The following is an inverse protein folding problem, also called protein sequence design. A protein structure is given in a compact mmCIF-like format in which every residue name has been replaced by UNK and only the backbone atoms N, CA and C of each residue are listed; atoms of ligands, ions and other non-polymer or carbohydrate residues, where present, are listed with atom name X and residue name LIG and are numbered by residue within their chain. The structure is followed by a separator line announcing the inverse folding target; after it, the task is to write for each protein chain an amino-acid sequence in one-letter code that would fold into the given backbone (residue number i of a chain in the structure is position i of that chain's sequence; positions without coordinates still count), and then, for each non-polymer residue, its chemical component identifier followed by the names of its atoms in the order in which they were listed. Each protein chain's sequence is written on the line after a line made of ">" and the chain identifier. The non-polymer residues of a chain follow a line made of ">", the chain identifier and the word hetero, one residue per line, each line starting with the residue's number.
data_IF_342200441980
#
_entry.id   IF_342200441980
#
_cell.length_a   1.000
_cell.length_b   1.000
_cell.length_c   1.000
_cell.angle_alpha   90.00
_cell.angle_beta   90.00
_cell.angle_gamma   90.00
#
_symmetry.space_group_name_H-M   'P 1'
#
loop_
_entity.id
_entity.type
_entity.pdbx_description
1 polymer ?
#
# COMPACT_ATOMS: atom_id res chain seq x y z
N UNK A 1 -13.01 -17.23 -13.21
CA UNK A 1 -11.53 -18.03 -13.11
C UNK A 1 -11.09 -16.85 -12.30
N UNK A 2 -10.59 -17.12 -10.98
CA UNK A 2 -10.02 -16.07 -9.42
C UNK A 2 -9.05 -15.13 -10.74
N UNK A 3 -8.96 -14.00 -10.46
CA UNK A 3 -7.98 -12.95 -11.11
C UNK A 3 -6.44 -12.63 -10.72
N UNK A 4 -6.35 -13.80 -9.86
CA UNK A 4 -4.79 -14.01 -9.06
C UNK A 4 -4.72 -15.35 -8.92
N UNK A 5 -5.23 -16.35 -9.46
CA UNK A 5 -5.20 -17.84 -8.65
C UNK A 5 -3.71 -17.97 -9.57
N UNK A 6 -3.05 -18.71 -8.81
CA UNK A 6 -1.65 -19.38 -8.18
C UNK A 6 -0.52 -17.83 -8.43
N UNK A 7 -0.96 -16.92 -8.18
CA UNK A 7 -0.18 -15.93 -7.66
C UNK A 7 -0.21 -15.33 -6.25
N UNK A 8 1.49 -14.92 -6.43
CA UNK A 8 1.92 -14.73 -4.59
C UNK A 8 1.95 -13.13 -4.40
N UNK A 9 1.04 -12.72 -3.43
CA UNK A 9 1.28 -11.25 -3.34
C UNK A 9 1.81 -10.47 -1.61
N UNK A 10 2.49 -9.90 -1.55
CA UNK A 10 3.04 -9.89 -0.67
C UNK A 10 2.69 -8.14 -0.12
N UNK A 11 1.97 -7.52 1.37
CA UNK A 11 1.15 -6.36 1.33
C UNK A 11 2.21 -6.13 2.75
N UNK A 12 2.74 -5.30 2.84
CA UNK A 12 3.31 -4.25 3.52
C UNK A 12 2.41 -3.57 4.19
N UNK A 13 1.92 -3.43 6.12
CA UNK A 13 1.38 -2.93 6.91
C UNK A 13 0.34 -3.80 6.56
N UNK A 14 0.11 -4.97 6.19
CA UNK A 14 -0.96 -5.86 6.12
C UNK A 14 -1.94 -6.44 7.28
N UNK A 15 -1.27 -6.27 8.68
CA UNK A 15 -2.26 -6.67 9.48
C UNK A 15 -3.78 -6.64 9.91
N UNK A 16 -4.11 -5.12 9.33
CA UNK A 16 -5.41 -4.31 9.74
C UNK A 16 -5.99 -3.20 8.22
N UNK A 17 -6.92 -3.04 8.62
CA UNK A 17 -7.60 -1.57 8.12
C UNK A 17 -7.11 -1.53 6.35
N UNK A 18 -6.52 -0.45 5.15
CA UNK A 18 -6.48 -0.79 4.10
C UNK A 18 -5.70 -2.46 3.69
N UNK A 19 -4.41 -2.68 3.91
CA UNK A 19 -3.47 -3.62 3.85
C UNK A 19 -4.34 -4.66 4.23
N UNK A 20 -5.21 -5.28 5.39
CA UNK A 20 -5.72 -6.42 5.63
C UNK A 20 -7.43 -5.93 4.23
N UNK A 21 -8.34 -5.21 4.48
CA UNK A 21 -8.70 -5.31 3.36
C UNK A 21 -7.97 -6.01 1.86
N UNK A 22 -7.18 -5.54 1.51
CA UNK A 22 -6.33 -5.83 0.71
C UNK A 22 -6.03 -7.32 0.34
N UNK A 23 -5.20 -7.95 1.51
CA UNK A 23 -4.85 -8.92 1.62
C UNK A 23 -6.40 -9.93 1.52
N UNK A 24 -7.35 -10.05 2.33
CA UNK A 24 -8.80 -10.48 2.25
C UNK A 24 -9.18 -10.87 0.89
N UNK A 25 -9.24 -9.81 -0.22
CA UNK A 25 -9.52 -9.23 -1.61
C UNK A 25 -8.65 -10.18 -2.07
N UNK A 26 -7.25 -10.35 -2.53
CA UNK A 26 -6.21 -11.10 -2.81
C UNK A 26 -6.70 -12.72 -2.25
N UNK A 27 -6.96 -13.26 -1.22
CA UNK A 27 -7.10 -14.36 -1.00
C UNK A 27 -8.21 -14.90 -1.58
N UNK A 28 -9.22 -14.20 -1.35
CA UNK A 28 -10.89 -14.38 -2.14
C UNK A 28 -10.37 -14.42 -4.24
N UNK A 29 -9.05 -13.60 -4.38
CA UNK A 29 -9.35 -14.36 -5.95
C UNK A 29 -8.32 -15.29 -5.73
N UNK A 30 -7.54 -16.16 -5.31
CA UNK A 30 -6.70 -16.97 -5.58
C UNK A 30 -5.75 -16.56 -5.29
N UNK A 31 -5.06 -15.56 -4.60
CA UNK A 31 -3.76 -15.35 -4.28
C UNK A 31 -3.20 -16.28 -3.41
N UNK A 32 -1.69 -16.34 -3.11
CA UNK A 32 -1.47 -16.54 -1.71
C UNK A 32 -0.56 -15.25 -1.57
N UNK A 33 -1.23 -15.32 -0.02
CA UNK A 33 -0.95 -14.19 0.68
C UNK A 33 0.09 -14.05 1.46
N UNK A 34 1.15 -13.16 1.77
CA UNK A 34 2.02 -12.76 2.82
C UNK A 34 1.62 -11.57 2.94
N UNK A 35 1.11 -11.53 4.60
CA UNK A 35 1.16 -10.03 5.17
C UNK A 35 2.85 -9.75 6.13
N UNK A 36 2.94 -8.79 6.03
CA UNK A 36 4.11 -8.11 6.19
C UNK A 36 3.70 -6.88 7.28
N UNK A 37 4.06 -6.67 8.21
CA UNK A 37 3.78 -6.20 9.20
C UNK A 37 4.73 -6.33 10.30
N UNK A 38 4.76 -4.30 11.46
CA UNK A 38 6.03 -4.52 12.21
C UNK A 38 5.75 -5.40 13.38
N UNK A 39 4.28 -5.38 13.72
CA UNK A 39 3.97 -6.13 14.48
C UNK A 39 3.87 -7.88 14.07
N UNK A 40 4.75 -8.36 14.25
CA UNK A 40 4.70 -10.14 13.83
C UNK A 40 4.10 -10.83 13.83
N UNK A 41 3.19 -10.70 15.26
CA UNK A 41 2.24 -11.27 15.92
C UNK A 41 0.27 -11.21 15.54
N UNK A 42 0.56 -9.86 14.98
CA UNK A 42 -0.86 -9.23 14.34
C UNK A 42 -0.61 -9.59 12.88
N UNK A 43 0.69 -10.13 12.60
CA UNK A 43 0.61 -10.52 10.97
C UNK A 43 -0.10 -11.88 10.91
N UNK A 44 0.22 -12.82 11.83
CA UNK A 44 0.06 -14.41 11.80
C UNK A 44 -1.07 -14.77 12.15
N UNK A 45 -1.78 -13.81 13.09
CA UNK A 45 -2.95 -13.80 13.25
C UNK A 45 -3.71 -13.21 11.95
N UNK A 46 -3.24 -12.18 11.73
CA UNK A 46 -4.31 -11.25 9.99
C UNK A 46 -4.52 -13.33 9.21
N UNK A 47 -2.90 -13.57 8.70
CA UNK A 47 -2.70 -14.64 8.52
C UNK A 47 -3.35 -15.99 8.29
N UNK A 48 -3.52 -16.39 9.59
CA UNK A 48 -4.06 -17.32 9.56
C UNK A 48 -5.65 -17.73 10.28
N UNK A 49 -5.98 -15.72 9.93
CA UNK A 49 -7.71 -15.99 9.69
C UNK A 49 -8.34 -15.56 8.12
N UNK A 50 -7.09 -15.07 7.37
CA UNK A 50 -7.83 -15.41 6.07
C UNK A 50 -7.84 -17.06 5.34
N UNK A 51 -6.36 -17.52 5.23
CA UNK A 51 -6.23 -19.16 4.96
C UNK A 51 -4.72 -19.16 5.11
N UNK A 52 -4.79 -21.23 6.54
CA UNK A 52 -3.52 -20.91 7.00
C UNK A 52 -2.62 -21.72 6.01
N UNK A 53 -3.14 -22.01 4.79
CA UNK A 53 -2.36 -23.10 4.05
C UNK A 53 -1.68 -21.96 2.60
N UNK A 54 -2.77 -20.93 2.99
CA UNK A 54 -2.11 -20.19 1.90
C UNK A 54 -1.95 -18.47 2.40
N UNK A 55 -1.62 -18.55 3.33
CA UNK A 55 -1.38 -17.55 3.83
C UNK A 55 0.30 -17.42 4.90
N UNK A 56 0.55 -16.42 4.62
CA UNK A 56 1.42 -16.40 5.48
C UNK A 56 1.55 -14.85 6.21
N UNK A 57 1.82 -14.99 7.77
CA UNK A 57 2.71 -13.64 8.39
C UNK A 57 3.60 -13.56 8.79
N UNK A 58 4.29 -12.56 8.06
CA UNK A 58 6.13 -12.43 8.98
C UNK A 58 6.12 -10.72 9.76
N UNK A 59 7.06 -10.57 10.56
CA UNK A 59 7.45 -9.55 11.39
C UNK A 59 8.37 -8.94 10.16
N UNK A 60 8.17 -7.66 9.85
CA UNK A 60 9.07 -6.83 8.94
C UNK A 60 8.66 -5.29 9.31
N UNK A 61 9.63 -4.58 9.26
CA UNK A 61 10.02 -3.16 9.84
C UNK A 61 9.79 -2.53 7.95
N UNK A 62 9.10 -2.23 7.59
CA UNK A 62 9.85 -1.41 5.66
C UNK A 62 10.97 -0.56 5.97
N UNK A 63 11.35 0.25 7.01
CA UNK A 63 12.69 0.95 7.00
C UNK A 63 13.77 0.40 6.62
N UNK A 64 14.10 -0.95 7.62
CA UNK A 64 14.84 -2.26 7.29
C UNK A 64 14.88 -3.03 5.90
N UNK A 65 15.71 -2.62 4.72
CA UNK A 65 16.22 -3.23 4.02
C UNK A 65 16.21 -4.72 4.04
N UNK A 66 16.83 -5.37 5.00
CA UNK A 66 17.29 -6.34 5.45
C UNK A 66 15.70 -7.28 5.86
N UNK A 67 15.09 -6.59 6.81
CA UNK A 67 13.58 -7.00 6.70
C UNK A 67 12.88 -7.45 5.45
N UNK A 68 12.54 -6.27 4.79
CA UNK A 68 11.57 -5.92 3.53
C UNK A 68 12.36 -7.26 2.34
N UNK A 69 13.71 -7.63 2.39
CA UNK A 69 14.25 -8.40 1.64
C UNK A 69 13.53 -9.80 2.42
N UNK A 70 13.66 -10.15 3.59
CA UNK A 70 13.14 -11.18 4.28
C UNK A 70 11.80 -11.40 4.26
N UNK A 71 11.23 -11.01 4.03
CA UNK A 71 9.66 -11.00 3.51
C UNK A 71 9.29 -11.43 2.24
N UNK A 72 10.26 -10.75 1.15
CA UNK A 72 9.95 -11.03 0.05
C UNK A 72 10.76 -12.65 -0.39
N UNK A 73 11.39 -13.21 0.17
CA UNK A 73 12.44 -14.18 0.74
C UNK A 73 11.29 -15.51 0.53
N UNK A 74 10.24 -14.72 2.55
CA UNK A 74 10.16 -15.83 2.63
C UNK A 74 8.54 -15.97 1.72
N UNK A 75 8.23 -15.10 0.51
CA UNK A 75 7.25 -15.12 -0.64
C UNK A 75 7.81 -16.11 -1.32
N UNK A 76 8.87 -15.97 -1.53
CA UNK A 76 8.93 -17.08 -2.61
C UNK A 76 9.50 -18.15 -2.29
N UNK A 77 10.42 -18.42 -1.21
CA UNK A 77 10.40 -20.12 -0.68
C UNK A 77 9.51 -20.61 -0.14
N UNK A 78 8.47 -20.05 0.68
CA UNK A 78 6.91 -20.59 1.16
C UNK A 78 6.02 -21.07 -0.57
N UNK A 79 6.06 -20.10 -1.19
CA UNK A 79 4.97 -20.20 -2.56
C UNK A 79 5.31 -20.45 -3.56
N UNK A 80 6.30 -20.09 -3.83
CA UNK A 80 7.21 -20.36 -5.18
C UNK A 80 7.80 -19.77 -6.10
N UNK A 81 7.10 -18.09 -5.98
CA UNK A 81 6.66 -17.06 -6.77
C UNK A 81 6.75 -15.68 -5.82
N UNK A 82 6.96 -14.57 -6.53
CA UNK A 82 6.74 -13.56 -5.95
C UNK A 82 6.37 -12.59 -7.13
N UNK A 83 4.65 -12.24 -6.86
CA UNK A 83 4.13 -11.57 -8.64
C UNK A 83 3.39 -10.65 -8.50
N UNK A 84 3.36 -10.17 -6.80
CA UNK A 84 2.67 -8.69 -6.69
C UNK A 84 3.05 -8.31 -5.37
N UNK A 85 3.14 -7.11 -5.07
CA UNK A 85 3.85 -6.24 -4.09
C UNK A 85 2.90 -5.08 -3.43
N UNK A 86 2.48 -5.09 -2.68
CA UNK A 86 1.69 -3.67 -2.35
C UNK A 86 2.21 -3.00 -1.05
N UNK A 87 2.63 -1.90 -1.57
CA UNK A 87 3.78 -0.99 -0.44
C UNK A 87 2.16 -0.23 0.57
N UNK A 88 1.82 -0.52 1.95
CA UNK A 88 0.92 0.42 2.45
C UNK A 88 1.44 0.77 3.41
N UNK A 89 2.37 0.06 3.99
CA UNK A 89 2.69 0.42 5.18
C UNK A 89 2.83 1.72 5.84
N UNK A 90 2.37 2.16 6.77
CA UNK A 90 2.21 4.06 7.06
C UNK A 90 1.84 4.09 8.58
N UNK A 91 2.28 5.24 9.24
CA UNK A 91 2.43 5.64 10.07
C UNK A 91 2.01 7.27 9.75
N UNK A 92 1.61 8.11 11.01
CA UNK A 92 0.62 8.99 10.91
C UNK A 92 1.54 9.76 12.24
N UNK A 93 1.89 11.14 12.28
CA UNK A 93 2.56 12.30 13.11
C UNK A 93 2.41 13.30 12.98
N UNK A 94 0.82 14.12 13.16
CA UNK A 94 0.13 15.33 12.24
C UNK A 94 1.10 16.30 13.08
N UNK A 95 1.24 17.45 13.15
CA UNK A 95 2.10 18.30 13.55
C UNK A 95 1.77 19.81 12.79
N UNK A 96 1.46 21.07 13.36
CA UNK A 96 1.33 22.13 12.51
C UNK A 96 2.78 22.39 12.41
N UNK A 97 3.20 23.02 10.86
CA UNK A 97 4.58 23.60 11.12
C UNK A 97 5.22 24.31 11.93
N UNK A 98 4.03 24.90 12.58
CA UNK A 98 5.50 25.54 13.62
C UNK A 98 5.70 24.57 14.82
N UNK A 99 4.99 23.41 15.27
CA UNK A 99 5.11 22.54 16.23
C UNK A 99 5.58 21.16 16.01
N UNK A 100 5.29 20.71 14.48
CA UNK A 100 6.45 19.47 14.18
C UNK A 100 7.82 19.36 14.18
N UNK A 101 8.24 18.49 15.14
CA UNK A 101 9.78 18.37 15.36
C UNK A 101 10.32 17.28 13.79
N UNK A 102 11.58 17.31 14.15
CA UNK A 102 12.43 16.77 12.86
C UNK A 102 12.15 15.13 12.97
N UNK A 103 11.97 14.92 14.52
CA UNK A 103 12.06 13.52 14.26
C UNK A 103 10.89 12.52 13.73
N UNK A 104 9.82 13.40 13.85
CA UNK A 104 8.42 13.90 13.67
C UNK A 104 7.88 13.81 12.13
N UNK A 105 8.88 14.49 11.59
CA UNK A 105 8.97 14.62 10.09
C UNK A 105 10.17 13.20 9.75
N UNK A 106 11.00 13.08 10.04
CA UNK A 106 11.99 11.81 9.76
C UNK A 106 11.09 10.59 9.76
N UNK A 107 10.55 10.20 10.92
CA UNK A 107 9.65 9.09 11.04
C UNK A 107 8.84 8.74 9.87
N UNK A 108 7.70 9.50 9.33
CA UNK A 108 6.47 9.66 8.52
C UNK A 108 7.73 9.21 7.04
N UNK A 109 8.69 10.42 6.74
CA UNK A 109 9.44 9.99 5.83
C UNK A 109 10.61 8.61 5.21
N UNK A 110 10.77 8.53 6.91
CA UNK A 110 11.14 7.00 6.17
C UNK A 110 10.17 5.50 6.54
N UNK A 111 9.15 5.47 7.16
CA UNK A 111 8.17 4.70 6.94
C UNK A 111 7.54 4.54 5.47
N UNK A 112 7.01 6.28 5.11
CA UNK A 112 6.50 6.04 4.20
C UNK A 112 6.85 6.07 2.93
N UNK A 113 8.20 6.75 2.56
CA UNK A 113 8.66 7.39 1.23
C UNK A 113 10.32 6.13 1.28
N UNK A 114 10.84 6.13 2.02
CA UNK A 114 11.78 5.27 2.03
C UNK A 114 11.57 3.82 2.11
N UNK A 115 10.92 3.31 3.36
CA UNK A 115 9.65 2.23 3.00
C UNK A 115 8.88 1.36 1.73
N UNK A 116 8.64 2.67 1.35
CA UNK A 116 7.57 2.35 -0.04
C UNK A 116 8.91 1.98 -1.15
N UNK A 117 9.98 2.82 -1.13
CA UNK A 117 11.31 2.40 -1.93
C UNK A 117 12.33 1.06 -1.65
N UNK A 118 12.33 1.02 -0.98
CA UNK A 118 12.94 -0.12 0.09
C UNK A 118 12.10 -1.61 -0.84
N UNK A 119 10.94 -1.47 -0.52
CA UNK A 119 9.51 -2.61 -0.91
C UNK A 119 9.65 -2.60 -2.79
N UNK A 120 9.79 -0.72 -3.00
CA UNK A 120 9.64 -1.06 -4.61
C UNK A 120 10.81 -1.74 -5.23
N UNK A 121 11.64 -0.88 -4.73
CA UNK A 121 13.72 -1.31 -5.39
C UNK A 121 13.70 -3.11 -5.17
N UNK A 122 13.36 -3.68 -4.05
CA UNK A 122 14.02 -5.16 -3.97
C UNK A 122 13.09 -6.18 -4.66
N UNK A 123 11.42 -5.71 -4.66
CA UNK A 123 10.30 -6.90 -5.38
C UNK A 123 11.28 -6.31 -7.07
N UNK A 124 11.32 -4.98 -7.73
CA UNK A 124 11.59 -5.22 -8.60
C UNK A 124 12.85 -5.79 -9.34
N UNK A 125 13.87 -5.84 -8.56
CA UNK A 125 14.95 -6.29 -9.05
C UNK A 125 14.55 -8.32 -9.42
N UNK A 126 13.93 -8.83 -8.31
CA UNK A 126 13.27 -10.04 -8.51
C UNK A 126 12.38 -10.24 -9.52
N UNK A 127 11.25 -9.03 -9.83
CA UNK A 127 10.26 -9.21 -10.96
C UNK A 127 11.09 -8.79 -12.37
N UNK A 128 12.18 -8.27 -12.00
CA UNK A 128 13.20 -8.11 -13.30
C UNK A 128 13.72 -9.29 -14.05
N UNK A 129 14.26 -10.16 -13.21
CA UNK A 129 14.58 -11.69 -13.37
C UNK A 129 13.37 -12.72 -13.93
N UNK A 130 12.49 -12.84 -13.50
CA UNK A 130 10.68 -13.01 -13.72
C UNK A 130 10.37 -12.60 -14.76
N UNK A 131 10.46 -11.34 -15.43
CA UNK A 131 10.14 -10.68 -16.57
C UNK A 131 8.94 -10.71 -16.41
N UNK A 132 8.12 -10.66 -15.12
CA UNK A 132 6.68 -9.77 -14.78
C UNK A 132 6.91 -10.06 -12.63
N UNK A 133 5.60 -9.01 -13.21
CA UNK A 133 5.17 -8.81 -11.67
C UNK A 133 4.40 -7.41 -11.63
N UNK A 134 3.61 -7.17 -10.31
CA UNK A 134 3.03 -6.00 -10.06
C UNK A 134 2.93 -5.35 -9.33
N UNK A 135 3.57 -3.88 -9.03
CA UNK A 135 3.81 -3.22 -7.96
C UNK A 135 3.14 -2.18 -7.43
N UNK A 136 1.79 -2.03 -6.44
CA UNK A 136 1.08 -1.27 -6.05
C UNK A 136 1.40 -0.31 -4.57
N UNK A 137 1.92 0.94 -5.10
CA UNK A 137 2.21 1.43 -4.02
C UNK A 137 0.85 2.49 -3.40
N UNK A 138 0.35 2.76 -2.27
CA UNK A 138 -0.05 3.07 -1.74
C UNK A 138 0.22 4.69 -1.46
N UNK A 139 -0.33 5.77 -1.80
CA UNK A 139 -0.41 7.08 -1.52
C UNK A 139 -1.08 7.52 -1.03
N UNK A 140 -1.56 8.93 -1.38
CA UNK A 140 -2.99 9.69 -0.71
C UNK A 140 -3.33 10.77 -1.20
N UNK A 141 -4.38 11.33 -1.12
CA UNK A 141 -5.00 12.28 -1.57
C UNK A 141 -4.05 13.73 -1.00
N UNK A 142 -3.75 13.48 0.07
CA UNK A 142 -2.54 14.10 1.17
C UNK A 142 -1.74 14.71 0.13
N UNK A 143 -1.36 13.53 -0.73
CA UNK A 143 0.16 13.81 -1.46
C UNK A 143 -0.19 14.36 -2.55
N UNK A 144 -1.39 14.67 -3.04
CA UNK A 144 -2.12 15.78 -4.44
C UNK A 144 -2.49 17.03 -3.93
N UNK A 145 -2.92 17.26 -3.06
CA UNK A 145 -3.83 18.61 -2.74
C UNK A 145 -2.45 19.24 -1.49
N UNK A 146 -2.16 18.54 -0.94
CA UNK A 146 -1.31 18.93 0.83
C UNK A 146 -2.58 19.08 1.63
N UNK A 147 -2.39 19.26 2.87
CA UNK A 147 -3.57 18.94 4.00
C UNK A 147 -2.79 19.54 5.46
N UNK A 148 -3.36 21.05 6.22
CA UNK A 148 -2.90 21.63 7.32
C UNK A 148 -2.30 19.90 8.32
N UNK A 149 -0.63 20.26 8.67
CA UNK A 149 -0.60 19.65 9.87
C UNK A 149 -0.16 18.28 9.37
N UNK A 150 -0.11 18.02 8.08
CA UNK A 150 0.52 17.15 7.79
C UNK A 150 1.96 16.92 6.28
N UNK A 151 3.07 18.22 6.48
CA UNK A 151 3.96 18.24 5.68
C UNK A 151 4.66 17.35 5.45
N UNK A 152 5.03 16.36 6.55
CA UNK A 152 5.57 15.08 6.59
C UNK A 152 4.91 14.09 5.70
N UNK A 153 3.27 13.60 5.84
CA UNK A 153 2.94 12.79 5.54
C UNK A 153 2.26 13.00 3.69
N UNK A 154 2.33 14.61 3.63
CA UNK A 154 2.01 15.19 2.45
C UNK A 154 3.25 14.95 1.17
N UNK A 155 4.48 15.05 1.97
CA UNK A 155 5.45 15.11 0.98
C UNK A 155 5.87 13.70 0.96
N UNK A 156 6.08 13.06 1.68
CA UNK A 156 6.24 11.43 1.17
C UNK A 156 5.30 10.98 0.67
N UNK A 157 4.04 11.05 0.99
CA UNK A 157 2.82 10.48 0.11
C UNK A 157 2.63 11.48 -1.75
N UNK A 158 2.96 12.13 -1.98
CA UNK A 158 3.45 13.03 -3.20
C UNK A 158 5.22 12.40 -3.72
N UNK A 159 5.81 12.24 -3.41
CA UNK A 159 6.88 11.48 -3.36
C UNK A 159 6.96 9.92 -3.59
N UNK A 160 6.33 9.25 -3.13
CA UNK A 160 5.27 7.76 -3.90
C UNK A 160 5.21 8.37 -4.97
N UNK A 161 3.90 9.21 -5.33
CA UNK A 161 3.59 9.31 -6.76
C UNK A 161 4.88 9.52 -7.95
N UNK A 162 5.90 10.26 -7.69
CA UNK A 162 7.15 10.94 -8.63
C UNK A 162 7.77 9.25 -8.45
N UNK A 163 7.91 8.92 -7.71
CA UNK A 163 9.41 7.46 -7.09
C UNK A 163 8.04 6.36 -8.00
N UNK A 164 6.76 5.55 -8.11
CA UNK A 164 6.00 5.35 -9.02
C UNK A 164 6.40 5.38 -10.24
N UNK A 165 6.12 6.66 -10.97
CA UNK A 165 6.37 7.02 -12.31
C UNK A 165 7.70 7.07 -13.02
N UNK A 166 8.84 7.32 -11.93
CA UNK A 166 10.48 6.60 -12.43
C UNK A 166 10.44 4.98 -12.33
N UNK A 167 10.25 4.53 -11.52
CA UNK A 167 9.94 2.86 -11.16
C UNK A 167 9.38 2.01 -12.36
N UNK A 168 7.92 2.66 -13.05
CA UNK A 168 7.17 2.32 -13.92
C UNK A 168 8.23 2.28 -15.32
N UNK A 169 8.99 3.18 -16.08
CA UNK A 169 9.77 3.87 -16.75
C UNK A 169 10.99 2.95 -16.84
N UNK A 170 11.47 2.59 -15.69
CA UNK A 170 12.57 1.65 -15.81
C UNK A 170 12.22 0.16 -15.89
N UNK A 171 10.90 -0.33 -15.61
CA UNK A 171 10.71 -1.41 -15.18
C UNK A 171 9.37 -2.49 -16.43
N UNK A 172 9.25 -1.60 -16.95
CA UNK A 172 8.38 -1.86 -18.12
C UNK A 172 8.65 -2.81 -19.02
N UNK A 173 9.80 -2.23 -19.51
CA UNK A 173 10.68 -2.62 -20.91
C UNK A 173 11.04 -4.78 -20.15
N UNK A 174 10.92 -4.71 -18.73
CA UNK A 174 11.15 -6.14 -18.10
C UNK A 174 9.54 -6.70 -17.83
N UNK A 175 8.48 -6.20 -18.33
CA UNK A 175 7.18 -7.00 -17.96
C UNK A 175 6.87 -7.06 -17.08
N UNK A 176 7.12 -5.76 -16.32
CA UNK A 176 7.13 -5.47 -14.72
C UNK A 176 5.85 -3.65 -14.81
N UNK A 177 5.08 -3.58 -13.91
CA UNK A 177 4.04 -2.78 -13.99
C UNK A 177 4.01 -2.10 -12.13
N UNK A 178 4.11 -0.54 -12.49
CA UNK A 178 4.27 -0.06 -11.41
C UNK A 178 3.41 0.71 -11.77
N UNK A 179 2.41 0.25 -10.41
CA UNK A 179 0.80 1.77 -9.97
C UNK A 179 0.93 1.87 -8.66
N UNK A 180 0.35 3.48 -8.49
CA UNK A 180 -0.55 4.13 -7.20
C UNK A 180 -1.56 3.92 -7.09
N UNK A 181 -2.21 4.17 -5.67
CA UNK A 181 -3.37 4.35 -5.45
C UNK A 181 -3.52 5.87 -4.44
N UNK A 182 -4.09 6.55 -5.04
CA UNK A 182 -4.43 7.34 -4.10
C UNK A 182 -5.73 7.89 -3.18
N UNK A 183 -5.77 6.59 -2.04
CA UNK A 183 -7.26 6.74 -1.07
C UNK A 183 -7.60 8.11 -0.92
N UNK A 184 -8.72 8.71 -0.87
CA UNK A 184 -9.19 10.11 0.17
C UNK A 184 -9.68 9.31 1.47
N UNK A 185 -10.41 9.79 2.28
CA UNK A 185 -10.99 9.37 3.63
C UNK A 185 -11.51 8.08 3.26
N UNK A 186 -11.13 7.36 3.82
CA UNK A 186 -11.22 5.82 3.92
C UNK A 186 -11.63 5.25 5.39
N UNK A 187 -12.88 4.89 5.69
CA UNK A 187 -13.30 3.85 7.19
C UNK A 187 -12.23 3.46 7.78
N UNK A 188 -11.77 3.68 8.85
CA UNK A 188 -10.34 3.27 9.54
C UNK A 188 -10.86 3.31 11.10
N UNK A 189 -9.90 2.60 11.96
CA UNK A 189 -9.99 3.04 13.72
C UNK A 189 -9.19 4.49 13.46
N UNK A 190 -7.97 4.57 12.31
CA UNK A 190 -7.54 5.90 12.78
C UNK A 190 -9.03 6.99 12.42
N UNK A 191 -9.51 6.97 11.20
CA UNK A 191 -10.70 7.86 10.98
C UNK A 191 -11.70 8.19 11.73
N UNK A 192 -11.97 6.96 12.28
CA UNK A 192 -13.48 6.90 13.60
C UNK A 192 -13.05 7.52 14.74
N UNK A 193 -11.44 7.36 15.24
CA UNK A 193 -11.37 7.98 16.39
C UNK A 193 -11.40 10.24 15.80
N UNK A 194 -11.15 10.37 14.97
CA UNK A 194 -11.38 11.48 14.57
C UNK A 194 -12.39 12.69 15.19
N UNK A 195 -11.71 13.99 15.58
CA UNK A 195 -13.12 14.74 16.16
C UNK A 195 -13.87 14.93 15.25
N UNK A 196 -15.48 14.94 15.79
CA UNK A 196 -16.59 15.27 15.27
C UNK A 196 -16.56 16.07 13.94
N UNK A 197 -16.01 17.41 14.49
CA UNK A 197 -16.46 18.64 13.48
C UNK A 197 -14.83 18.13 11.94
N UNK A 198 -14.33 17.28 12.58
CA UNK A 198 -12.85 17.53 11.53
C UNK A 198 -13.22 16.55 10.53
N UNK A 199 -14.41 15.49 11.02
CA UNK A 199 -15.15 14.78 10.03
C UNK A 199 -15.84 15.16 9.28
N UNK A 200 -16.91 16.36 9.87
CA UNK A 200 -18.08 16.74 9.19
C UNK A 200 -17.34 17.16 7.84
N UNK A 201 -16.42 18.27 8.85
CA UNK A 201 -15.50 19.39 6.95
C UNK A 201 -14.88 18.64 6.17
N UNK A 202 -14.58 16.75 6.51
CA UNK A 202 -13.97 16.36 5.21
C UNK A 202 -15.41 15.63 4.77
N UNK A 203 -16.52 15.21 5.60
CA UNK A 203 -17.42 14.61 4.73
C UNK A 203 -18.22 16.02 3.98
N UNK A 204 -18.18 17.03 4.10
CA UNK A 204 -18.90 17.79 3.34
C UNK A 204 -17.69 18.40 2.23
N UNK A 205 -16.72 17.75 1.75
CA UNK A 205 -16.30 17.88 0.55
C UNK A 205 -15.71 16.71 -0.62
N UNK A 206 -16.71 15.59 0.09
CA UNK A 206 -16.72 14.48 -0.80
C UNK A 206 -18.04 14.56 -1.49
N UNK A 207 -17.72 14.59 -2.92
CA UNK A 207 -19.32 14.62 -3.74
C UNK A 207 -20.24 13.55 -3.39
N UNK A 208 -19.68 12.10 -3.12
CA UNK A 208 -20.57 10.91 -2.55
C UNK A 208 -21.12 10.77 -1.34
N UNK A 209 -20.92 11.86 -0.78
CA UNK A 209 -21.42 12.35 0.66
C UNK A 209 -21.79 11.05 2.00
N UNK A 210 -20.08 10.00 1.67
CA UNK A 210 -20.01 8.85 2.36
C UNK A 210 -18.50 9.16 2.40
N UNK A 211 -17.83 8.35 3.44
CA UNK A 211 -16.26 7.92 3.54
C UNK A 211 -15.94 6.79 2.28
N UNK A 212 -15.03 6.39 1.86
CA UNK A 212 -14.85 4.68 1.24
C UNK A 212 -14.85 3.69 2.53
N UNK A 213 -14.78 2.58 1.86
CA UNK A 213 -14.75 1.81 2.68
C UNK A 213 -13.31 0.90 2.19
N UNK A 214 -12.11 0.07 3.02
CA UNK A 214 -11.08 -0.21 2.55
C UNK A 214 -11.24 -1.43 1.58
N UNK A 215 -12.27 -2.00 1.32
CA UNK A 215 -12.93 -2.81 0.33
C UNK A 215 -12.80 -2.09 -0.67
N UNK A 216 -13.16 -0.59 -1.42
CA UNK A 216 -13.01 0.30 -2.36
C UNK A 216 -11.69 0.22 -3.10
N UNK A 217 -10.53 0.24 -1.67
CA UNK A 217 -9.20 0.51 -2.41
C UNK A 217 -8.56 -0.82 -2.39
N UNK A 218 -8.99 -1.67 -1.85
CA UNK A 218 -8.74 -3.05 -2.35
C UNK A 218 -9.29 -3.93 -3.61
N UNK A 219 -10.12 -3.52 -4.26
CA UNK A 219 -11.13 -3.68 -5.58
C UNK A 219 -9.82 -2.88 -6.59
N UNK A 220 -9.27 -1.61 -6.14
CA UNK A 220 -8.64 -1.03 -7.10
C UNK A 220 -7.05 -1.59 -7.18
N UNK A 221 -6.53 -1.97 -6.05
CA UNK A 221 -5.14 -2.47 -5.97
C UNK A 221 -5.40 -4.18 -6.50
N UNK A 222 -6.36 -5.02 -6.24
CA UNK A 222 -6.66 -6.14 -7.26
C UNK A 222 -6.76 -6.05 -8.65
N UNK A 223 -7.81 -4.78 -9.13
CA UNK A 223 -7.37 -4.31 -10.62
C UNK A 223 -5.82 -4.14 -11.27
N UNK A 224 -4.99 -3.47 -10.43
CA UNK A 224 -3.72 -3.24 -10.34
C UNK A 224 -3.25 -4.48 -10.36
N UNK A 225 -3.04 -5.43 -9.70
CA UNK A 225 -2.49 -6.35 -9.62
C UNK A 225 -2.62 -7.68 -10.47
N UNK A 226 -3.66 -7.48 -11.38
CA UNK A 226 -4.24 -8.46 -12.03
C UNK A 226 -4.24 -8.18 -13.54
N UNK A 227 -3.89 -8.94 -14.47
CA UNK A 227 -3.83 -9.33 -15.92
C UNK A 227 -5.25 -8.01 -16.66
N UNK A 228 -6.13 -7.29 -15.67
CA UNK A 228 -7.44 -6.37 -16.61
C UNK A 228 -6.44 -4.90 -16.59
N UNK A 229 -5.20 -4.75 -15.40
CA UNK A 229 -4.79 -3.55 -16.01
C UNK A 229 -3.21 -3.80 -16.78
N UNK A 230 -3.12 -4.63 -17.40
CA UNK A 230 -1.73 -5.23 -17.94
C UNK A 230 -1.49 -4.52 -19.07
N UNK A 231 -1.66 -3.29 -19.82
CA UNK A 231 -0.96 -2.32 -20.14
C UNK A 231 -1.37 -0.72 -19.22
N UNK A 232 -1.42 -0.83 -18.29
CA UNK A 232 -1.10 0.65 -17.34
C UNK A 232 0.20 -0.06 -16.12
N UNK A 233 1.22 1.59 -16.59
CA UNK A 233 2.30 1.44 -15.77
C UNK A 233 2.37 3.03 -15.95
N UNK A 234 3.04 3.31 -14.22
CA UNK A 234 2.95 4.48 -13.82
C UNK A 234 1.84 5.72 -13.92
N UNK A 235 0.60 4.78 -13.46
CA UNK A 235 -0.43 5.51 -13.67
C UNK A 235 -1.20 5.88 -12.04
N UNK A 236 -2.05 7.04 -11.83
CA UNK A 236 -2.10 6.88 -10.12
C UNK A 236 -3.85 7.01 -10.36
N UNK A 237 -4.76 5.84 -9.75
CA UNK A 237 -5.77 6.44 -9.37
C UNK A 237 -6.11 6.62 -7.94
N UNK A 238 -7.23 7.57 -8.25
CA UNK A 238 -7.72 8.82 -7.35
C UNK A 238 -9.14 7.29 -6.62
N UNK A 239 -9.01 6.93 -4.86
CA UNK A 239 -10.29 6.25 -4.48
C UNK A 239 -10.97 7.52 -4.05
N UNK A 240 -11.58 8.19 -3.98
CA UNK A 240 -11.62 9.42 -3.23
C UNK A 240 -13.14 9.89 -3.22
N UNK A 241 -13.92 9.28 -3.48
CA UNK A 241 -15.70 9.57 -3.57
C UNK A 241 -15.67 10.77 -4.44
N UNK A 242 -14.66 11.82 -5.53
CA UNK A 242 -14.32 13.02 -6.06
C UNK A 242 -14.11 13.97 -5.40
N UNK A 243 -13.59 13.53 -4.09
CA UNK A 243 -12.88 14.50 -3.43
C UNK A 243 -11.87 14.98 -3.80
N UNK A 244 -11.61 16.52 -4.34
CA UNK A 244 -10.93 17.55 -4.73
C UNK A 244 -10.33 16.75 -6.58
N UNK A 245 -11.61 16.66 -7.36
CA UNK A 245 -11.58 16.55 -8.66
C UNK A 245 -10.92 17.34 -9.47
#
# INVERSE_FOLDING_TARGET
>A
MALLDDKTALITGGAQGIGLAIAERFAAEGARVVIADLDGSAADAAAKGLDPDNALGVACDVVSAADVERALEAARSTFGSLDVVVNNAGITRDATMRTMSEEQFDQVIAVHLKGCWNGTRLAAARMREQKSGAIVNISSLSGKVGMVGQTNYSAAKAGIVGMTKAAAKEMAHHGVRVNAIQPGLIRSAMTEAMPEKAWDQKMAEIPMARPGEPAEVANVALFYASSLSSYMTGTVAEVTGGRFM
#
